data_IF_497514884957
#
_entry.id   IF_497514884957
#
_cell.length_a   1.000
_cell.length_b   1.000
_cell.length_c   1.000
_cell.angle_alpha   90.00
_cell.angle_beta   90.00
_cell.angle_gamma   90.00
#
_symmetry.space_group_name_H-M   'P 1'
#
loop_
_entity.id
_entity.type
_entity.pdbx_description
1 polymer ?
#
# COMPACT_ATOMS: atom_id res chain seq x y z
N UNK A 1 17.20 2.62 5.34
CA UNK A 1 17.69 2.65 4.30
C UNK A 1 18.11 2.00 3.30
N UNK A 2 19.64 1.58 4.01
CA UNK A 2 20.57 1.14 3.61
C UNK A 2 20.40 -0.81 3.07
N UNK A 3 18.97 -1.51 3.13
CA UNK A 3 18.66 -2.91 3.22
C UNK A 3 17.73 -2.27 1.94
N UNK A 4 17.33 -1.00 2.08
CA UNK A 4 16.15 -0.61 0.71
C UNK A 4 17.08 -0.59 -0.76
N UNK A 5 18.07 -0.04 -0.16
CA UNK A 5 19.32 0.70 -1.66
C UNK A 5 19.64 -0.83 -2.21
N UNK A 6 20.10 -1.41 -1.45
CA UNK A 6 20.45 -2.98 -2.12
C UNK A 6 19.71 -3.85 -2.58
N UNK A 7 18.42 -3.36 -2.22
CA UNK A 7 16.96 -4.42 -3.11
C UNK A 7 17.57 -3.60 -4.70
N UNK A 8 17.26 -2.50 -4.35
CA UNK A 8 17.29 -1.25 -5.74
C UNK A 8 18.57 -1.25 -6.58
N UNK A 9 19.28 -1.97 -6.10
CA UNK A 9 20.87 -2.26 -6.70
C UNK A 9 20.61 -3.40 -7.76
N UNK A 10 19.87 -4.46 -7.26
CA UNK A 10 19.75 -5.64 -7.90
C UNK A 10 18.58 -5.77 -8.59
N UNK A 11 17.09 -5.20 -8.44
CA UNK A 11 16.53 -5.00 -9.24
C UNK A 11 16.56 -3.77 -10.43
N UNK A 12 17.78 -3.27 -10.35
CA UNK A 12 18.23 -1.87 -11.39
C UNK A 12 16.88 -1.13 -11.56
N UNK A 13 16.39 -0.57 -10.36
CA UNK A 13 15.00 0.32 -10.51
C UNK A 13 15.86 1.38 -8.75
N UNK A 14 15.23 2.04 -9.18
CA UNK A 14 15.53 3.32 -7.93
C UNK A 14 14.25 4.33 -7.58
N UNK A 15 14.17 4.13 -6.38
CA UNK A 15 13.29 5.30 -6.31
C UNK A 15 13.62 6.73 -6.12
N UNK A 16 12.87 7.73 -6.26
CA UNK A 16 13.13 8.98 -5.27
C UNK A 16 12.62 9.06 -3.73
N UNK A 17 13.53 9.24 -3.05
CA UNK A 17 13.17 9.53 -2.01
C UNK A 17 13.91 10.77 -1.15
N UNK A 18 13.30 11.01 0.04
CA UNK A 18 13.67 12.06 0.93
C UNK A 18 13.92 12.05 2.11
N UNK A 19 15.08 11.64 2.84
CA UNK A 19 15.48 11.33 4.57
C UNK A 19 15.25 12.81 5.15
N UNK A 20 14.51 12.97 6.67
CA UNK A 20 14.33 13.79 7.46
C UNK A 20 14.49 12.83 9.09
N UNK A 21 16.19 12.93 9.14
CA UNK A 21 16.39 12.21 10.84
C UNK A 21 15.66 10.74 10.55
N UNK A 22 15.13 10.42 11.41
CA UNK A 22 14.20 9.27 11.72
C UNK A 22 12.93 8.63 10.13
N UNK A 23 12.63 9.55 9.39
CA UNK A 23 11.65 9.68 8.45
C UNK A 23 12.17 9.62 7.16
N UNK A 24 11.84 8.13 6.60
CA UNK A 24 11.95 8.29 4.91
C UNK A 24 11.06 8.24 4.07
N UNK A 25 11.13 9.26 3.45
CA UNK A 25 9.43 9.30 2.30
C UNK A 25 10.04 8.67 0.81
N UNK A 26 9.70 8.28 0.76
CA UNK A 26 9.90 7.27 -0.49
C UNK A 26 8.47 6.92 -1.41
N UNK A 27 9.02 8.05 -2.64
CA UNK A 27 8.20 7.61 -4.29
C UNK A 27 8.68 6.73 -5.63
N UNK A 28 8.07 5.65 -5.97
CA UNK A 28 8.31 5.00 -6.33
C UNK A 28 7.21 5.57 -7.81
N UNK A 29 8.27 5.31 -8.98
CA UNK A 29 7.99 5.62 -10.73
C UNK A 29 9.09 5.30 -11.11
N UNK A 30 7.94 4.71 -12.51
CA UNK A 30 9.02 4.26 -13.82
C UNK A 30 9.06 5.48 -14.54
N UNK A 31 10.47 5.39 -14.83
CA UNK A 31 10.79 6.56 -16.14
C UNK A 31 10.46 5.99 -17.33
N UNK A 32 10.70 4.55 -17.83
CA UNK A 32 10.36 4.06 -18.71
C UNK A 32 9.60 2.74 -18.50
N UNK A 33 8.35 2.40 -19.20
CA UNK A 33 7.40 3.16 -19.40
C UNK A 33 7.04 4.33 -18.76
N UNK A 34 6.53 5.94 -18.97
CA UNK A 34 6.39 6.90 -18.12
C UNK A 34 5.35 6.14 -17.32
N UNK A 35 5.24 6.48 -15.59
CA UNK A 35 4.25 5.86 -14.81
C UNK A 35 4.50 4.99 -14.19
N UNK A 36 3.63 4.09 -13.33
CA UNK A 36 4.33 3.34 -12.58
C UNK A 36 4.38 1.64 -13.52
N UNK A 37 5.14 0.99 -12.79
CA UNK A 37 5.37 -0.31 -13.40
C UNK A 37 5.17 -1.38 -12.41
N UNK A 38 5.50 -2.46 -12.70
CA UNK A 38 5.61 -3.96 -11.69
C UNK A 38 6.60 -3.97 -10.46
N UNK A 39 7.51 -3.28 -11.22
CA UNK A 39 8.84 -3.08 -10.55
C UNK A 39 8.65 -2.02 -8.93
N UNK A 40 7.77 -0.93 -9.53
CA UNK A 40 7.36 -0.42 -8.52
C UNK A 40 6.90 -1.19 -7.68
N UNK A 41 5.67 -2.12 -7.70
CA UNK A 41 5.16 -3.12 -6.63
C UNK A 41 6.14 -3.44 -6.03
N UNK A 42 7.04 -4.35 -6.90
CA UNK A 42 7.71 -5.62 -6.23
C UNK A 42 8.80 -4.73 -4.94
N UNK A 43 9.78 -3.52 -5.63
CA UNK A 43 9.72 -2.77 -4.66
C UNK A 43 9.45 -2.30 -3.24
N UNK A 44 7.87 -1.75 -3.41
CA UNK A 44 7.16 -0.97 -2.54
C UNK A 44 7.06 -2.37 -1.64
N UNK A 45 6.68 -3.61 -1.91
CA UNK A 45 6.01 -5.00 -1.28
C UNK A 45 7.36 -5.38 -0.09
N UNK A 46 8.54 -4.82 -0.94
CA UNK A 46 10.08 -5.31 -0.03
C UNK A 46 10.31 -3.99 0.89
N UNK A 47 10.00 -2.98 0.39
CA UNK A 47 10.19 -1.78 1.55
C UNK A 47 9.67 -2.30 2.52
N UNK A 48 8.08 -2.55 2.27
CA UNK A 48 7.10 -2.94 3.35
C UNK A 48 7.43 -3.94 4.32
N UNK A 49 8.08 -5.30 4.07
CA UNK A 49 8.53 -5.99 4.79
C UNK A 49 10.01 -6.10 5.15
N UNK A 50 11.13 -4.99 4.30
CA UNK A 50 12.13 -4.65 5.46
C UNK A 50 12.03 -3.82 7.00
N UNK A 51 10.68 -3.02 6.74
CA UNK A 51 10.50 -2.17 7.64
C UNK A 51 9.87 -2.95 8.86
N UNK A 52 9.23 -4.03 8.28
CA UNK A 52 8.22 -4.97 9.21
C UNK A 52 9.21 -5.65 9.89
N UNK A 53 10.45 -6.11 9.62
CA UNK A 53 11.55 -6.68 10.10
C UNK A 53 12.16 -5.46 11.38
N UNK A 54 12.48 -4.58 10.85
CA UNK A 54 12.85 -3.58 11.76
C UNK A 54 11.93 -3.02 12.81
N UNK A 55 10.63 -3.30 12.79
CA UNK A 55 9.72 -2.79 13.56
C UNK A 55 8.91 -1.33 13.48
N UNK A 56 9.54 -0.89 12.15
CA UNK A 56 9.20 0.70 11.96
C UNK A 56 7.79 1.07 11.91
N UNK A 57 6.96 -0.87 10.75
CA UNK A 57 5.65 -0.84 11.12
C UNK A 57 4.64 -1.35 12.15
N UNK A 58 3.67 -0.25 12.39
CA UNK A 58 3.05 -0.64 13.36
C UNK A 58 1.76 -1.82 13.03
N UNK A 59 1.69 -2.46 13.75
CA UNK A 59 0.63 -3.59 13.35
C UNK A 59 -0.87 -3.05 12.59
N UNK A 60 -0.88 -3.32 11.10
CA UNK A 60 -2.33 -2.42 10.60
C UNK A 60 -3.48 -3.73 10.94
N UNK A 61 -4.23 -2.59 11.30
CA UNK A 61 -5.82 -3.09 11.96
C UNK A 61 -6.09 -4.22 10.97
N UNK A 62 -6.50 -5.74 11.48
CA UNK A 62 -6.96 -6.54 10.59
C UNK A 62 -8.15 -6.35 9.38
N UNK A 63 -7.78 -5.94 8.11
CA UNK A 63 -8.97 -5.62 7.24
C UNK A 63 -10.89 -6.23 6.97
N UNK A 64 -10.96 -7.02 8.07
CA UNK A 64 -12.18 -7.31 8.54
C UNK A 64 -13.09 -6.28 8.56
N UNK A 65 -12.91 -4.69 8.63
CA UNK A 65 -13.90 -3.92 9.04
C UNK A 65 -14.84 -3.68 7.93
N UNK A 66 -14.09 -4.47 6.08
CA UNK A 66 -14.87 -3.90 5.25
C UNK A 66 -16.01 -4.64 5.09
N UNK A 67 -15.71 -6.02 5.23
CA UNK A 67 -16.72 -6.99 5.24
C UNK A 67 -17.98 -6.28 6.10
N UNK A 68 -18.04 -6.38 6.84
CA UNK A 68 -19.30 -5.63 8.11
C UNK A 68 -19.47 -4.04 7.31
N UNK A 69 -19.43 -3.67 6.66
CA UNK A 69 -19.95 -2.29 6.01
C UNK A 69 -21.17 -2.77 4.85
N UNK A 70 -19.99 -3.79 3.72
CA UNK A 70 -21.01 -4.63 2.76
C UNK A 70 -22.42 -4.91 3.47
N UNK A 71 -22.41 -6.00 4.40
CA UNK A 71 -23.45 -6.74 5.32
C UNK A 71 -24.09 -5.44 5.93
N UNK A 72 -23.77 -4.46 6.29
CA UNK A 72 -24.70 -3.33 6.81
C UNK A 72 -25.65 -2.18 5.82
N UNK A 73 -25.17 -1.94 4.44
CA UNK A 73 -25.68 -1.26 3.28
C UNK A 73 -26.16 -2.19 2.92
N UNK A 74 -26.53 -3.40 2.84
CA UNK A 74 -27.60 -4.53 2.21
C UNK A 74 -28.72 -4.61 3.33
N UNK A 75 -28.64 -4.76 4.85
CA UNK A 75 -29.40 -4.36 5.29
C UNK A 75 -30.29 -3.02 6.11
N UNK A 76 -29.35 -2.27 6.17
CA UNK A 76 -30.12 -0.58 6.25
C UNK A 76 -30.65 -0.01 5.11
N UNK A 77 -30.36 -0.68 4.01
CA UNK A 77 -30.92 -0.14 2.75
C UNK A 77 -32.63 -1.07 2.39
N UNK A 78 -33.32 -0.26 3.36
CA UNK A 78 -35.48 -0.74 3.31
C UNK A 78 -35.71 -0.80 2.04
N UNK A 79 -36.13 -1.80 1.40
CA UNK A 79 -37.03 -2.25 0.31
C UNK A 79 -37.76 -0.83 -0.60
N UNK A 80 -37.11 -0.28 -1.68
CA UNK A 80 -37.55 0.99 -1.86
C UNK A 80 -38.20 0.56 -3.33
N UNK A 81 -38.29 -0.40 -3.37
CA UNK A 81 -38.64 -1.19 -4.88
C UNK A 81 -40.30 -1.74 -4.70
N UNK A 82 -40.79 -1.60 -3.72
CA UNK A 82 -42.26 -2.67 -3.31
C UNK A 82 -43.14 -1.33 -3.35
N UNK A 83 -43.89 -1.61 -4.68
CA UNK A 83 -45.27 -0.40 -4.82
C UNK A 83 -46.18 -1.07 -3.63
N UNK A 84 -46.21 0.56 -2.96
CA UNK A 84 -47.16 0.36 -1.85
C UNK A 84 -48.76 0.13 -2.98
N UNK A 85 -49.57 -1.13 -2.28
CA UNK A 85 -51.02 -0.73 -2.82
C UNK A 85 -51.74 0.31 -2.20
#
# INVERSE_FOLDING_TARGET
>A
MTAVSLQCKIKNHHPEWSNVYNTTFIRWTTHNPKGLSDKDLDLATKCDAIAAELGELAPEPPSCEIRDVADKATTSAGDCCVPKK
#
